data_IF_369574510732
#
_entry.id   IF_369574510732
#
_cell.length_a   1.000
_cell.length_b   1.000
_cell.length_c   1.000
_cell.angle_alpha   90.00
_cell.angle_beta   90.00
_cell.angle_gamma   90.00
#
_symmetry.space_group_name_H-M   'P 1'
#
loop_
_entity.id
_entity.type
_entity.pdbx_description
1 polymer ?
#
# COMPACT_ATOMS: atom_id res chain seq x y z
N UNK A 1 4.99 14.18 23.39
CA UNK A 1 3.60 13.80 23.42
C UNK A 1 3.45 14.01 21.97
N UNK A 2 3.89 13.03 21.58
CA UNK A 2 4.09 12.43 19.47
C UNK A 2 2.82 11.16 19.99
N UNK A 3 1.81 11.09 19.82
CA UNK A 3 1.41 9.94 18.84
C UNK A 3 1.59 9.89 18.14
N UNK A 4 2.73 8.91 17.85
CA UNK A 4 3.01 8.53 16.56
C UNK A 4 2.24 8.17 15.73
N UNK A 5 1.88 8.97 14.98
CA UNK A 5 1.68 8.19 13.55
C UNK A 5 1.39 7.15 12.87
N UNK A 6 2.43 6.03 12.92
CA UNK A 6 2.26 4.92 12.69
C UNK A 6 1.64 3.84 13.69
N UNK A 7 1.39 4.43 14.90
CA UNK A 7 0.43 3.55 16.31
C UNK A 7 -1.27 4.27 15.26
N UNK A 8 -1.37 5.27 15.12
CA UNK A 8 -2.98 5.64 14.79
C UNK A 8 -2.86 4.92 13.31
N UNK A 9 -2.38 4.65 12.11
CA UNK A 9 -2.52 3.66 11.03
C UNK A 9 -2.51 2.18 11.56
N UNK A 10 -1.97 1.84 12.42
CA UNK A 10 -1.94 0.14 13.07
C UNK A 10 -3.16 0.10 13.84
N UNK A 11 -4.03 1.33 14.60
CA UNK A 11 -5.12 1.09 14.94
C UNK A 11 -5.97 1.50 14.25
N UNK A 12 -6.05 2.22 13.28
CA UNK A 12 -6.89 1.84 11.97
C UNK A 12 -6.76 0.71 10.98
N UNK A 13 -5.55 -0.09 10.87
CA UNK A 13 -5.63 -1.76 10.51
C UNK A 13 -6.43 -2.40 11.35
N UNK A 14 -6.33 -2.14 12.87
CA UNK A 14 -6.51 -2.61 13.59
C UNK A 14 -8.20 -2.92 13.77
N UNK A 15 -8.90 -1.63 13.40
CA UNK A 15 -10.20 -1.44 13.46
C UNK A 15 -10.79 -1.95 11.80
N UNK A 16 -9.96 -2.59 11.31
CA UNK A 16 -10.39 -2.79 9.74
C UNK A 16 -10.83 -0.99 8.60
N UNK A 17 -10.21 0.13 9.13
CA UNK A 17 -10.15 1.26 8.74
C UNK A 17 -8.94 1.30 7.79
N UNK A 18 -9.16 0.44 6.62
CA UNK A 18 -7.76 0.59 5.74
C UNK A 18 -7.91 1.93 4.83
N UNK A 19 -9.10 2.70 4.99
CA UNK A 19 -9.02 4.42 4.27
C UNK A 19 -8.56 4.72 4.62
N UNK A 20 -8.78 5.26 6.17
CA UNK A 20 -7.93 5.84 6.73
C UNK A 20 -6.32 5.62 7.35
N UNK A 21 -6.69 4.33 7.35
CA UNK A 21 -4.80 3.77 7.71
C UNK A 21 -4.05 4.44 6.44
N UNK A 22 -4.11 4.38 5.22
CA UNK A 22 -3.97 4.50 3.88
C UNK A 22 -3.90 5.97 4.04
N UNK A 23 -4.49 7.01 4.36
CA UNK A 23 -4.76 8.57 4.51
C UNK A 23 -2.94 8.84 5.00
N UNK A 24 -3.46 8.21 6.53
CA UNK A 24 -2.60 8.41 7.99
C UNK A 24 -0.85 8.00 6.83
N UNK A 25 -0.83 7.01 6.49
CA UNK A 25 0.21 6.22 5.91
C UNK A 25 0.84 7.50 4.86
N UNK A 26 0.25 8.21 3.76
CA UNK A 26 -0.15 8.64 2.84
C UNK A 26 0.56 10.63 3.71
N UNK A 27 -0.01 10.56 4.48
CA UNK A 27 0.69 11.97 5.43
C UNK A 27 1.56 12.06 5.45
N UNK A 28 2.13 10.37 6.18
CA UNK A 28 3.39 10.21 6.80
C UNK A 28 4.52 9.47 5.76
N UNK A 29 3.97 10.44 4.57
CA UNK A 29 4.99 9.90 3.15
C UNK A 29 5.63 8.26 3.39
N UNK A 30 5.02 7.61 4.00
CA UNK A 30 5.40 6.12 4.31
C UNK A 30 4.39 5.36 3.22
N UNK A 31 5.22 5.64 1.97
CA UNK A 31 4.34 5.37 0.53
C UNK A 31 4.26 3.57 0.32
N UNK A 32 5.54 3.29 0.85
CA UNK A 32 5.69 0.99 0.84
C UNK A 32 5.02 0.73 1.77
N UNK A 33 4.47 1.50 2.89
CA UNK A 33 3.24 1.27 3.70
C UNK A 33 1.77 1.37 3.47
N UNK A 34 1.46 2.38 2.38
CA UNK A 34 0.34 2.58 2.08
C UNK A 34 0.06 1.65 1.22
N UNK A 35 0.77 1.37 0.21
CA UNK A 35 0.65 0.58 -0.87
C UNK A 35 0.32 -0.87 -0.57
N UNK A 36 0.91 -1.37 0.61
CA UNK A 36 0.71 -2.56 0.99
C UNK A 36 -0.83 -3.00 1.62
N UNK A 37 -0.64 -1.36 2.22
CA UNK A 37 -2.66 -1.71 2.64
C UNK A 37 -3.60 -1.76 1.58
N UNK A 38 -2.61 -1.07 0.61
CA UNK A 38 -4.14 -1.48 -0.51
C UNK A 38 -3.94 -2.85 -1.68
N UNK A 39 -2.85 -3.33 -1.51
CA UNK A 39 -2.76 -4.65 -1.88
C UNK A 39 -3.30 -5.86 -0.67
N UNK A 40 -3.34 -5.68 0.63
CA UNK A 40 -3.08 -7.13 1.15
C UNK A 40 -4.87 -6.97 1.43
N UNK A 41 -4.78 -5.50 2.05
CA UNK A 41 -6.18 -5.79 2.65
C UNK A 41 -6.98 -5.00 1.74
N UNK A 42 -7.07 -4.52 1.26
CA UNK A 42 -8.21 -3.74 0.00
C UNK A 42 -8.19 -4.59 -1.12
N UNK A 43 -6.86 -4.97 -1.61
CA UNK A 43 -7.22 -5.97 -2.59
C UNK A 43 -7.31 -5.05 -3.97
N UNK A 44 -6.75 -3.91 -4.03
CA UNK A 44 -7.34 -2.80 -5.09
C UNK A 44 -5.91 -3.02 -5.95
N UNK A 45 -5.49 -3.59 -6.88
CA UNK A 45 -4.29 -3.16 -7.51
C UNK A 45 -4.26 -2.16 -8.51
N UNK A 46 -5.31 -2.12 -9.12
CA UNK A 46 -5.40 -0.40 -10.07
C UNK A 46 -5.10 0.65 -9.33
N UNK A 47 -5.85 0.95 -8.30
CA UNK A 47 -5.29 2.03 -7.19
C UNK A 47 -3.98 1.59 -6.73
N UNK A 48 -3.02 1.07 -6.81
CA UNK A 48 -1.47 0.82 -6.09
C UNK A 48 -0.90 0.81 -7.40
N UNK A 49 -1.46 0.91 -8.80
CA UNK A 49 -0.45 0.66 -9.71
C UNK A 49 -0.69 2.60 -9.97
N UNK A 50 -1.41 3.25 -10.04
CA UNK A 50 -1.73 4.83 -9.74
C UNK A 50 -0.58 5.04 -8.98
N UNK A 51 -0.98 4.81 -7.80
CA UNK A 51 -0.31 5.33 -6.47
C UNK A 51 1.51 5.07 -6.65
N UNK A 52 1.79 4.02 -7.44
CA UNK A 52 3.24 3.72 -7.84
C UNK A 52 3.51 4.27 -9.05
N UNK A 53 2.97 4.83 -10.19
CA UNK A 53 2.91 5.26 -11.19
C UNK A 53 3.46 7.16 -10.65
N UNK A 54 2.44 7.56 -9.43
CA UNK A 54 2.38 8.63 -8.68
C UNK A 54 3.20 8.46 -8.27
N UNK A 55 3.93 8.16 -7.52
CA UNK A 55 5.09 8.02 -6.09
C UNK A 55 6.56 7.49 -7.14
N UNK A 56 6.23 6.76 -8.18
CA UNK A 56 7.60 6.86 -9.17
C UNK A 56 9.25 6.54 -8.20
N UNK A 57 8.81 5.86 -7.14
CA UNK A 57 9.71 4.60 -6.67
C UNK A 57 9.70 3.74 -6.38
N UNK A 58 11.32 3.04 -6.51
CA UNK A 58 11.55 1.92 -6.73
C UNK A 58 10.91 0.92 -5.44
N UNK A 59 10.84 1.36 -4.55
CA UNK A 59 10.12 0.83 -3.34
C UNK A 59 8.70 0.52 -3.60
N UNK A 60 7.94 0.94 -3.76
CA UNK A 60 6.78 0.86 -4.25
C UNK A 60 5.72 -0.01 -5.48
N UNK A 61 7.20 0.39 -6.57
CA UNK A 61 7.17 -0.77 -7.67
C UNK A 61 7.44 -2.49 -7.03
N UNK A 62 8.34 -2.43 -6.10
CA UNK A 62 8.80 -3.50 -6.11
C UNK A 62 7.47 -4.38 -4.92
N UNK A 63 6.85 -3.72 -4.45
CA UNK A 63 5.94 -4.19 -3.64
C UNK A 63 4.66 -4.30 -4.48
N UNK A 64 4.41 -3.85 -5.19
CA UNK A 64 3.25 -3.75 -6.34
C UNK A 64 3.14 -5.30 -7.15
N UNK A 65 4.65 -5.21 -7.84
CA UNK A 65 4.66 -6.82 -8.21
C UNK A 65 5.11 -7.95 -7.21
N UNK A 66 5.61 -7.69 -6.09
CA UNK A 66 6.08 -9.07 -4.93
C UNK A 66 4.05 -9.44 -4.82
N UNK A 67 3.05 -8.37 -4.97
CA UNK A 67 1.99 -8.93 -4.51
C UNK A 67 0.78 -9.08 -5.87
N UNK A 68 1.57 -8.50 -6.62
CA UNK A 68 1.09 -9.22 -8.35
C UNK A 68 1.19 -10.86 -7.99
N UNK A 69 2.84 -11.15 -7.90
CA UNK A 69 3.21 -11.81 -8.15
C UNK A 69 2.37 -13.24 -6.72
N UNK A 70 2.10 -12.86 -5.71
CA UNK A 70 1.19 -13.27 -4.87
C UNK A 70 0.07 -13.81 -4.78
N UNK A 71 -0.79 -12.89 -5.04
CA UNK A 71 -2.69 -13.38 -5.61
C UNK A 71 -2.17 -14.19 -6.84
N UNK A 72 -0.69 -14.64 -7.31
CA UNK A 72 -1.11 -15.67 -8.17
C UNK A 72 -1.58 -15.05 -9.79
N UNK A 73 -1.72 -13.56 -9.67
CA UNK A 73 -1.85 -13.01 -10.95
C UNK A 73 -0.74 -12.93 -11.60
N UNK A 74 0.05 -13.62 -11.79
CA UNK A 74 1.38 -14.53 -12.37
C UNK A 74 1.56 -13.92 -13.83
N UNK A 75 0.00 -13.68 -14.37
CA UNK A 75 -0.30 -13.53 -15.87
C UNK A 75 0.33 -11.77 -16.28
N UNK A 76 -0.20 -10.81 -15.02
CA UNK A 76 0.23 -9.56 -15.22
C UNK A 76 1.54 -9.04 -14.49
N UNK A 77 1.85 -9.91 -13.64
CA UNK A 77 3.33 -9.15 -12.95
C UNK A 77 4.22 -9.66 -14.13
N UNK A 78 4.39 -10.21 -15.05
CA UNK A 78 5.09 -10.09 -16.57
C UNK A 78 5.12 -8.90 -17.45
N UNK A 79 4.13 -8.25 -17.69
CA UNK A 79 3.60 -7.15 -17.93
C UNK A 79 3.87 -5.73 -17.77
N UNK A 80 4.38 -5.96 -16.43
CA UNK A 80 4.95 -4.60 -15.70
C UNK A 80 6.14 -4.65 -15.35
#
# INVERSE_FOLDING_TARGET
>A
ENYDAPDIANIAISNQLYEEAFSIYKKFEVNTSAIQVLIDHIKNLDRAYEFAERCNEPGVWSLLANAQIRQGLVKEAIDS
#
